data_IF_092468014161
#
_entry.id   IF_092468014161
#
_cell.length_a   1.000
_cell.length_b   1.000
_cell.length_c   1.000
_cell.angle_alpha   90.00
_cell.angle_beta   90.00
_cell.angle_gamma   90.00
#
_symmetry.space_group_name_H-M   'P 1'
#
loop_
_entity.id
_entity.type
_entity.pdbx_description
1 polymer ?
#
# COMPACT_ATOMS: atom_id res chain seq x y z
N UNK A 1 -4.85 -0.18 -5.10
CA UNK A 1 -3.76 0.05 -3.94
C UNK A 1 -3.27 2.08 -4.21
N UNK A 2 -3.19 2.78 -3.19
CA UNK A 2 -2.19 4.05 -3.19
C UNK A 2 -1.14 3.95 -2.36
N UNK A 3 -0.60 4.33 -2.77
CA UNK A 3 1.58 4.32 -2.28
C UNK A 3 1.57 6.03 -2.27
N UNK A 4 1.67 6.58 -1.04
CA UNK A 4 2.68 7.72 -1.15
C UNK A 4 4.10 7.93 -0.45
N UNK A 5 4.80 8.22 -0.55
CA UNK A 5 6.47 8.46 -0.12
C UNK A 5 6.46 9.14 0.90
N UNK A 6 5.81 10.42 1.07
CA UNK A 6 6.09 11.58 1.35
C UNK A 6 4.71 11.93 2.24
N UNK A 7 4.00 12.44 3.46
CA UNK A 7 3.11 12.95 3.65
C UNK A 7 2.85 14.50 3.19
N UNK A 8 1.62 14.67 3.12
CA UNK A 8 1.08 16.16 2.61
C UNK A 8 1.02 17.11 3.95
N UNK A 9 1.83 18.36 4.10
CA UNK A 9 1.22 19.45 4.92
C UNK A 9 -0.32 19.68 5.73
N UNK A 10 -0.88 19.21 4.85
CA UNK A 10 -1.99 19.60 5.02
C UNK A 10 -3.27 18.44 4.99
N UNK A 11 -4.60 18.33 5.53
CA UNK A 11 -5.06 17.58 5.38
C UNK A 11 -6.05 17.51 4.47
N UNK A 12 -6.64 18.39 3.56
CA UNK A 12 -7.70 18.33 1.80
C UNK A 12 -6.15 17.69 1.10
N UNK A 13 -5.17 17.81 1.48
CA UNK A 13 -4.33 17.65 0.41
C UNK A 13 -4.39 15.85 0.62
N UNK A 14 -4.10 15.26 1.53
CA UNK A 14 -4.21 14.30 2.23
C UNK A 14 -5.16 13.19 1.47
N UNK A 15 -6.18 13.81 1.95
CA UNK A 15 -7.74 13.52 1.30
C UNK A 15 -7.98 13.04 0.04
N UNK A 16 -7.31 14.14 -0.49
CA UNK A 16 -7.79 14.12 -2.44
C UNK A 16 -6.39 12.93 -2.58
N UNK A 17 -4.97 12.78 -2.14
CA UNK A 17 -4.46 11.83 -2.69
C UNK A 17 -4.87 10.36 -2.17
N UNK A 18 -5.42 10.12 -1.05
CA UNK A 18 -5.79 9.08 -0.78
C UNK A 18 -7.43 8.33 -1.37
N UNK A 19 -8.12 9.22 -1.78
CA UNK A 19 -9.33 9.23 -2.78
C UNK A 19 -8.83 8.72 -3.87
N UNK A 20 -7.52 8.46 -4.24
CA UNK A 20 -7.19 7.56 -5.47
C UNK A 20 -7.72 6.25 -5.57
N UNK A 21 -7.90 6.00 -4.53
CA UNK A 21 -8.02 4.08 -4.18
C UNK A 21 -9.74 4.08 -3.79
N UNK A 22 -10.75 3.16 -3.78
CA UNK A 22 -11.27 2.86 -3.54
C UNK A 22 -12.87 3.25 -4.33
N UNK A 23 -12.34 2.83 -5.50
CA UNK A 23 -13.86 2.98 -6.51
C UNK A 23 -15.33 2.01 -6.71
N UNK A 24 -16.12 3.20 -7.06
CA UNK A 24 -17.33 2.10 -7.41
C UNK A 24 -18.12 1.15 -6.14
N UNK A 25 -17.58 1.74 -5.03
CA UNK A 25 -18.35 1.48 -3.61
C UNK A 25 -17.64 0.34 -3.08
N UNK A 26 -16.10 -0.04 -3.94
CA UNK A 26 -15.26 -1.39 -3.33
C UNK A 26 -14.21 -0.49 -2.39
N UNK A 27 -13.96 -1.27 -1.52
CA UNK A 27 -13.02 -1.04 -0.31
C UNK A 27 -11.42 -0.93 -1.24
N UNK A 28 -10.94 0.24 -0.65
CA UNK A 28 -9.58 0.39 -1.00
C UNK A 28 -8.82 0.87 0.21
N UNK A 29 -7.08 0.35 -0.13
CA UNK A 29 -6.10 0.70 0.77
C UNK A 29 -5.57 1.94 -0.03
N UNK A 30 -5.05 2.35 0.94
CA UNK A 30 -3.95 3.68 0.67
C UNK A 30 -2.73 3.46 2.08
N UNK A 31 -1.31 3.28 1.84
CA UNK A 31 -0.06 3.42 2.60
C UNK A 31 0.47 4.58 2.83
N UNK A 32 1.15 5.03 3.50
CA UNK A 32 2.02 6.36 3.62
C UNK A 32 3.11 6.11 4.52
N UNK A 33 3.82 6.58 3.85
CA UNK A 33 5.76 6.21 4.61
C UNK A 33 5.49 7.62 5.13
N UNK A 34 6.07 7.43 6.33
CA UNK A 34 6.02 8.70 7.86
C UNK A 34 7.38 8.57 8.12
N UNK A 35 7.96 9.72 8.40
CA UNK A 35 9.00 9.58 9.37
C UNK A 35 8.49 9.96 10.76
N UNK A 36 9.62 10.25 11.73
CA UNK A 36 9.13 10.17 13.09
C UNK A 36 8.72 11.82 13.15
N UNK A 37 9.45 12.74 12.75
CA UNK A 37 9.50 14.46 12.94
C UNK A 37 7.97 14.16 12.38
N UNK A 38 7.28 13.82 10.99
CA UNK A 38 6.30 13.98 10.74
C UNK A 38 5.01 13.53 11.47
N UNK A 39 5.06 12.85 12.58
CA UNK A 39 4.17 12.44 12.98
C UNK A 39 3.14 13.21 14.03
N UNK A 40 3.22 14.69 13.86
CA UNK A 40 2.38 15.45 13.99
C UNK A 40 1.12 15.74 13.04
N UNK A 41 1.65 16.13 11.55
CA UNK A 41 0.58 15.71 10.67
C UNK A 41 -0.34 14.87 10.79
N UNK A 42 -0.03 13.37 10.80
CA UNK A 42 -0.73 12.32 10.76
C UNK A 42 -2.17 12.56 12.34
N UNK A 43 -0.92 13.30 13.48
CA UNK A 43 -2.32 13.51 14.07
C UNK A 43 -3.22 14.23 14.05
N UNK A 44 -2.92 15.58 13.23
CA UNK A 44 -3.68 16.64 12.47
C UNK A 44 -4.82 15.69 11.66
N UNK A 45 -4.13 14.84 10.24
CA UNK A 45 -5.27 14.15 9.52
C UNK A 45 -5.99 13.18 10.36
N UNK A 46 -5.84 12.36 11.47
CA UNK A 46 -6.79 11.71 12.26
C UNK A 46 -7.59 12.37 13.39
N UNK A 47 -7.41 13.45 13.55
CA UNK A 47 -8.62 14.50 14.01
C UNK A 47 -9.41 15.15 13.44
N UNK A 48 -9.13 15.37 11.97
CA UNK A 48 -9.64 16.01 10.89
C UNK A 48 -10.86 14.88 10.42
N UNK A 49 -10.15 13.34 9.97
CA UNK A 49 -10.64 12.49 9.91
C UNK A 49 -11.74 12.03 10.50
N UNK A 50 -11.55 11.89 11.88
CA UNK A 50 -12.18 11.44 13.33
C UNK A 50 -12.08 9.43 13.21
N UNK A 51 -10.43 9.45 12.76
CA UNK A 51 -10.04 8.41 12.33
C UNK A 51 -8.45 7.80 12.96
N UNK A 52 -8.26 6.87 13.63
CA UNK A 52 -6.59 6.40 13.38
C UNK A 52 -6.41 5.51 12.18
N UNK A 53 -5.26 5.76 11.91
CA UNK A 53 -4.72 5.09 10.74
C UNK A 53 -4.11 3.69 11.50
N UNK A 54 -4.03 3.14 10.95
CA UNK A 54 -3.21 1.52 11.55
C UNK A 54 -1.55 1.85 10.74
N UNK A 55 -0.53 1.42 11.99
CA UNK A 55 0.50 1.84 11.94
C UNK A 55 1.03 0.26 11.54
N UNK A 56 1.92 0.24 10.90
CA UNK A 56 2.31 -0.79 9.60
C UNK A 56 3.85 -0.44 10.17
N UNK A 57 4.42 -1.77 10.59
CA UNK A 57 5.67 -2.05 10.72
C UNK A 57 6.42 -2.74 8.80
N UNK A 58 7.42 -1.82 8.70
CA UNK A 58 7.96 -2.87 7.59
C UNK A 58 8.21 -4.10 8.13
N UNK A 59 7.86 -5.24 6.27
CA UNK A 59 8.16 -6.69 6.45
C UNK A 59 9.38 -6.77 6.30
N UNK A 60 9.92 -8.23 7.24
CA UNK A 60 11.05 -9.01 7.63
C UNK A 60 11.77 -9.43 6.32
N UNK A 61 12.91 -9.46 6.63
CA UNK A 61 13.73 -10.08 5.43
C UNK A 61 13.29 -11.26 4.67
N UNK A 62 12.91 -12.52 6.13
CA UNK A 62 12.43 -13.62 5.73
C UNK A 62 10.86 -13.13 4.54
N UNK A 63 10.13 -12.51 5.24
CA UNK A 63 8.71 -12.08 4.19
C UNK A 63 8.48 -11.69 3.58
N UNK A 64 9.63 -10.74 3.19
CA UNK A 64 10.24 -10.06 1.85
C UNK A 64 10.67 -11.50 0.92
N UNK A 65 11.52 -12.17 1.33
CA UNK A 65 12.44 -13.37 0.87
C UNK A 65 10.82 -14.64 -0.28
N UNK A 66 10.61 -15.15 1.36
CA UNK A 66 9.39 -15.44 0.65
C UNK A 66 7.86 -15.21 -0.53
N UNK A 67 7.72 -13.85 -0.01
CA UNK A 67 7.14 -13.22 -0.67
C UNK A 67 7.62 -13.19 -2.47
N UNK A 68 8.87 -13.28 -2.59
CA UNK A 68 9.49 -13.12 -3.64
C UNK A 68 9.50 -14.52 -4.56
N UNK A 69 9.85 -16.03 -3.66
CA UNK A 69 10.05 -17.20 -3.40
C UNK A 69 8.63 -17.58 -4.26
N UNK A 70 7.08 -16.86 -3.97
CA UNK A 70 5.89 -17.14 -4.35
C UNK A 70 5.63 -16.77 -5.53
N UNK A 71 5.78 -15.17 -5.85
CA UNK A 71 5.84 -14.38 -6.94
C UNK A 71 6.81 -15.35 -8.11
N UNK A 72 7.94 -15.71 -7.63
CA UNK A 72 8.72 -16.68 -8.62
C UNK A 72 8.03 -17.44 -9.38
N UNK A 73 7.45 -18.35 -8.49
CA UNK A 73 6.82 -19.58 -8.70
C UNK A 73 5.47 -19.73 -9.50
N UNK A 74 4.72 -18.56 -9.48
CA UNK A 74 3.31 -18.71 -9.96
C UNK A 74 3.48 -18.25 -11.77
N UNK A 75 4.56 -16.94 -11.70
CA UNK A 75 5.41 -16.97 -12.86
C UNK A 75 5.73 -18.27 -13.63
N UNK A 76 6.43 -19.01 -12.82
CA UNK A 76 7.03 -20.18 -13.52
C UNK A 76 5.71 -21.14 -13.92
N UNK A 77 5.16 -21.52 -13.11
CA UNK A 77 4.28 -21.94 -13.77
C UNK A 77 2.91 -21.43 -14.60
N UNK A 78 2.97 -20.34 -14.54
CA UNK A 78 1.99 -19.76 -15.48
C UNK A 78 2.66 -19.58 -17.19
N UNK A 79 3.82 -19.48 -17.25
CA UNK A 79 4.77 -19.36 -18.13
C UNK A 79 4.91 -20.74 -19.00
N UNK A 80 5.16 -21.75 -17.88
CA UNK A 80 5.45 -23.16 -18.48
C UNK A 80 3.73 -23.35 -19.05
N UNK A 81 2.49 -23.18 -18.25
CA UNK A 81 1.13 -23.47 -19.37
C UNK A 81 1.29 -23.01 -20.72
N UNK A 82 1.55 -21.71 -20.91
CA UNK A 82 1.66 -20.93 -22.16
C UNK A 82 2.55 -21.89 -22.92
N UNK A 83 3.57 -22.18 -22.31
CA UNK A 83 4.49 -23.10 -23.62
C UNK A 83 3.73 -24.59 -23.88
N UNK A 84 3.15 -25.00 -23.27
CA UNK A 84 2.08 -26.04 -23.61
C UNK A 84 1.22 -25.99 -24.59
N UNK A 85 0.49 -24.74 -24.28
CA UNK A 85 -1.15 -24.37 -25.32
C UNK A 85 -0.60 -23.67 -26.89
N UNK A 86 0.67 -23.81 -26.84
CA UNK A 86 1.18 -23.37 -28.25
C UNK A 86 2.25 -24.36 -29.12
N UNK A 87 1.41 -25.59 -28.77
CA UNK A 87 1.78 -27.14 -29.61
C UNK A 87 0.40 -27.71 -30.57
#
# INVERSE_FOLDING_TARGET
MFITFDIPQDTESYTHRIGRTGRAGKEGIAVTFVNPIEMDYIRQIEDANGRKMSALRPPHRKEVLQAREDDIKEKVETGCLKSQNHA
#
